data_IF_243604747115
#
_entry.id   IF_243604747115
#
_cell.length_a   1.000
_cell.length_b   1.000
_cell.length_c   1.000
_cell.angle_alpha   90.00
_cell.angle_beta   90.00
_cell.angle_gamma   90.00
#
_symmetry.space_group_name_H-M   'P 1'
#
loop_
_entity.id
_entity.type
_entity.pdbx_description
1 polymer ?
#
# COMPACT_ATOMS: atom_id res chain seq x y z
N UNK A 1 85.71 -11.96 -61.04
CA UNK A 1 84.69 -13.12 -60.33
C UNK A 1 83.59 -12.11 -59.32
N UNK A 2 82.56 -12.32 -59.89
CA UNK A 2 81.04 -11.25 -59.78
C UNK A 2 81.14 -11.22 -57.79
N UNK A 3 80.68 -10.29 -57.39
CA UNK A 3 79.77 -10.46 -56.07
C UNK A 3 78.96 -9.01 -56.16
N UNK A 4 77.63 -9.24 -55.97
CA UNK A 4 76.37 -7.88 -55.82
C UNK A 4 76.17 -7.57 -54.58
N UNK A 5 76.26 -6.33 -54.42
CA UNK A 5 76.09 -5.32 -53.59
C UNK A 5 74.56 -5.03 -53.71
N UNK A 6 73.52 -5.81 -53.15
CA UNK A 6 72.22 -5.51 -53.43
C UNK A 6 71.96 -4.39 -52.22
N UNK A 7 71.58 -2.95 -53.01
CA UNK A 7 71.17 -2.36 -52.18
C UNK A 7 68.58 -2.42 -51.45
N UNK A 8 68.88 -2.87 -50.00
CA UNK A 8 68.06 -3.00 -50.22
C UNK A 8 67.07 -1.29 -49.30
N UNK A 9 66.91 -1.24 -50.00
CA UNK A 9 66.18 0.79 -49.01
C UNK A 9 64.97 0.78 -50.23
N UNK A 10 63.79 0.18 -49.40
CA UNK A 10 62.23 0.52 -50.30
C UNK A 10 61.24 -0.03 -49.81
N UNK A 11 61.62 -1.02 -48.70
CA UNK A 11 60.46 -2.31 -47.91
C UNK A 11 60.32 -1.50 -46.22
N UNK A 12 60.54 -0.62 -46.04
CA UNK A 12 60.64 -0.46 -44.90
C UNK A 12 59.74 0.57 -44.14
N UNK A 13 59.53 1.41 -45.06
CA UNK A 13 58.51 2.46 -44.73
C UNK A 13 56.99 1.84 -45.04
N UNK A 14 56.43 0.90 -46.08
CA UNK A 14 55.00 0.80 -46.18
C UNK A 14 54.26 0.45 -44.60
N UNK A 15 55.13 -0.38 -43.98
CA UNK A 15 55.01 -1.04 -42.69
C UNK A 15 54.47 -0.41 -41.66
N UNK A 16 55.37 0.57 -41.55
CA UNK A 16 55.36 1.85 -40.89
C UNK A 16 54.16 2.79 -40.97
N UNK A 17 53.80 2.86 -42.00
CA UNK A 17 52.99 3.80 -42.44
C UNK A 17 51.33 2.80 -42.52
N UNK A 18 51.49 1.60 -42.72
CA UNK A 18 50.48 1.01 -42.43
C UNK A 18 49.92 0.82 -40.73
N UNK A 19 51.23 0.80 -40.01
CA UNK A 19 50.86 0.56 -38.67
C UNK A 19 50.58 2.16 -38.32
N UNK A 20 51.25 3.29 -38.80
CA UNK A 20 50.70 4.56 -37.93
C UNK A 20 48.89 4.84 -38.95
N UNK A 21 48.69 4.74 -39.60
CA UNK A 21 47.68 4.72 -40.23
C UNK A 21 46.48 3.66 -39.63
N UNK A 22 46.90 2.78 -38.84
CA UNK A 22 45.48 1.81 -38.01
C UNK A 22 45.70 2.61 -37.00
N UNK A 23 46.86 2.80 -36.46
CA UNK A 23 46.52 3.52 -35.11
C UNK A 23 45.97 4.87 -34.89
N UNK A 24 46.01 5.17 -36.18
CA UNK A 24 45.57 6.75 -36.18
C UNK A 24 43.83 5.94 -36.55
N UNK A 25 43.40 5.18 -37.83
CA UNK A 25 41.85 5.18 -37.47
C UNK A 25 41.56 4.27 -35.85
N UNK A 26 42.51 3.65 -35.24
CA UNK A 26 41.65 3.15 -34.15
C UNK A 26 41.36 3.97 -32.97
N UNK A 27 43.01 5.40 -32.88
CA UNK A 27 42.21 6.14 -31.83
C UNK A 27 41.13 7.42 -32.55
N UNK A 28 41.04 7.43 -33.56
CA UNK A 28 39.93 7.99 -34.07
C UNK A 28 38.24 7.10 -34.06
N UNK A 29 38.79 5.66 -34.20
CA UNK A 29 36.79 5.38 -33.79
C UNK A 29 37.14 5.45 -32.02
N UNK A 30 38.11 5.25 -31.44
CA UNK A 30 37.99 5.19 -29.91
C UNK A 30 37.14 6.68 -29.48
N UNK A 31 38.13 7.60 -29.87
CA UNK A 31 37.45 8.58 -29.61
C UNK A 31 36.23 9.10 -30.02
N UNK A 32 35.65 8.72 -31.55
CA UNK A 32 34.21 8.94 -31.79
C UNK A 32 33.02 7.76 -30.73
N UNK A 33 33.80 6.69 -30.76
CA UNK A 33 32.78 5.87 -29.87
C UNK A 33 32.60 6.78 -28.01
N UNK A 34 33.46 7.16 -27.89
CA UNK A 34 33.33 7.67 -26.25
C UNK A 34 32.51 9.26 -26.55
N UNK A 35 32.98 9.71 -27.62
CA UNK A 35 31.69 11.13 -27.61
C UNK A 35 30.72 10.87 -27.63
N UNK A 36 30.21 9.42 -28.63
CA UNK A 36 28.82 8.69 -29.00
C UNK A 36 28.36 8.33 -27.59
N UNK A 37 29.06 7.65 -26.68
CA UNK A 37 28.58 7.22 -25.81
C UNK A 37 28.31 8.12 -24.37
N UNK A 38 29.20 9.67 -24.50
CA UNK A 38 28.98 10.77 -23.27
C UNK A 38 27.67 10.95 -23.87
N UNK A 39 27.47 11.75 -25.37
CA UNK A 39 26.04 12.38 -25.57
C UNK A 39 24.71 11.46 -25.45
N UNK A 40 24.85 9.93 -25.66
CA UNK A 40 23.84 9.10 -25.27
C UNK A 40 23.82 9.25 -23.54
N UNK A 41 24.63 8.89 -22.87
CA UNK A 41 24.42 9.59 -20.98
C UNK A 41 23.70 10.44 -20.33
N UNK A 42 24.37 11.89 -21.27
CA UNK A 42 24.28 13.21 -21.25
C UNK A 42 22.70 13.04 -21.11
N UNK A 43 22.02 12.97 -22.62
CA UNK A 43 20.53 12.94 -23.22
C UNK A 43 19.63 11.99 -22.20
N UNK A 44 19.89 11.11 -21.79
CA UNK A 44 19.65 10.11 -20.81
C UNK A 44 19.16 10.89 -19.51
N UNK A 45 20.26 11.21 -18.99
CA UNK A 45 20.71 12.31 -17.86
C UNK A 45 19.53 13.43 -17.57
N UNK A 46 19.91 14.24 -19.64
CA UNK A 46 18.79 15.51 -18.86
C UNK A 46 17.39 15.09 -19.32
N UNK A 47 17.00 13.80 -19.78
CA UNK A 47 15.52 13.09 -19.99
C UNK A 47 15.16 13.05 -18.60
N UNK A 48 16.24 12.08 -17.75
CA UNK A 48 15.70 12.03 -16.59
C UNK A 48 15.39 12.76 -15.64
N UNK A 49 16.34 13.78 -15.58
CA UNK A 49 15.68 15.25 -14.73
C UNK A 49 14.36 16.01 -15.46
N UNK A 50 14.32 16.38 -16.49
CA UNK A 50 12.99 16.90 -17.01
C UNK A 50 12.30 15.99 -16.81
N UNK A 51 12.49 14.61 -16.70
CA UNK A 51 10.91 13.64 -15.63
C UNK A 51 10.93 14.60 -14.18
N UNK A 52 11.77 14.22 -14.08
CA UNK A 52 11.97 14.61 -12.17
C UNK A 52 10.81 15.63 -12.29
N UNK A 53 11.39 16.92 -12.63
CA UNK A 53 10.65 18.65 -12.44
C UNK A 53 8.97 17.96 -13.31
N UNK A 54 8.67 17.25 -14.11
CA UNK A 54 7.36 16.86 -14.44
C UNK A 54 6.47 16.09 -13.36
N UNK A 55 7.14 15.25 -12.75
CA UNK A 55 6.74 14.44 -11.71
C UNK A 55 6.36 15.15 -10.56
N UNK A 56 7.18 16.62 -10.54
CA UNK A 56 6.79 17.52 -8.98
C UNK A 56 5.88 18.72 -9.62
N UNK A 57 5.57 18.73 -10.65
CA UNK A 57 4.50 19.39 -11.27
C UNK A 57 3.09 18.75 -11.29
N UNK A 58 3.23 17.64 -11.86
CA UNK A 58 2.25 16.86 -10.85
C UNK A 58 1.65 16.76 -9.66
N UNK A 59 2.20 16.67 -9.04
CA UNK A 59 2.22 16.63 -7.22
C UNK A 59 1.99 18.27 -7.05
N UNK A 60 2.12 19.37 -7.68
CA UNK A 60 1.89 20.60 -7.71
C UNK A 60 0.37 21.31 -8.32
N UNK A 61 0.10 20.48 -9.19
CA UNK A 61 -1.23 20.53 -9.95
C UNK A 61 -2.27 19.94 -8.94
N UNK A 62 -1.80 18.49 -8.54
CA UNK A 62 -2.55 17.76 -7.62
C UNK A 62 -2.56 18.54 -6.41
N UNK A 63 -1.96 19.22 -5.67
CA UNK A 63 -1.91 20.20 -4.58
C UNK A 63 -3.15 21.42 -4.52
N UNK A 64 -2.54 21.81 -6.04
CA UNK A 64 -3.86 23.11 -6.29
C UNK A 64 -4.98 22.76 -6.08
N UNK A 65 -5.34 21.44 -7.03
CA UNK A 65 -6.47 20.80 -7.04
C UNK A 65 -7.41 20.56 -5.29
N UNK A 66 -6.60 19.94 -4.64
CA UNK A 66 -7.21 19.45 -3.84
C UNK A 66 -7.35 20.77 -2.54
N UNK A 67 -6.89 21.95 -2.72
CA UNK A 67 -6.54 23.40 -2.04
C UNK A 67 -7.70 24.06 -2.56
N UNK A 68 -8.33 23.71 -3.88
CA UNK A 68 -9.31 24.44 -4.62
C UNK A 68 -10.73 23.44 -4.14
N UNK A 69 -10.46 22.42 -4.03
CA UNK A 69 -11.70 21.26 -3.59
C UNK A 69 -12.86 21.45 -4.38
N UNK A 70 -13.83 21.39 -4.04
CA UNK A 70 -15.20 21.29 -4.68
C UNK A 70 -15.99 21.96 -5.15
N UNK A 71 -15.51 23.27 -5.00
CA UNK A 71 -15.63 24.08 -5.34
C UNK A 71 -15.13 24.68 -7.06
N UNK A 72 -14.08 23.69 -7.32
CA UNK A 72 -13.02 24.03 -8.87
C UNK A 72 -12.38 25.44 -8.62
N UNK A 73 -11.66 25.97 -9.76
CA UNK A 73 -11.23 26.77 -9.87
C UNK A 73 -9.54 25.95 -10.67
N UNK A 74 -9.89 25.08 -10.61
CA UNK A 74 -8.39 23.98 -10.73
C UNK A 74 -7.10 24.60 -12.39
N UNK A 75 -6.10 24.93 -11.38
CA UNK A 75 -5.45 25.42 -12.98
C UNK A 75 -5.56 24.16 -14.38
N UNK A 76 -5.77 24.68 -15.23
CA UNK A 76 -6.30 24.02 -16.72
C UNK A 76 -4.72 24.62 -17.83
N UNK A 77 -4.87 23.83 -18.87
CA UNK A 77 -3.88 24.30 -19.94
C UNK A 77 -3.49 25.86 -19.94
N UNK A 78 -4.86 26.19 -19.80
CA UNK A 78 -4.56 28.04 -19.84
C UNK A 78 -3.39 28.91 -19.09
N UNK A 79 -4.29 28.40 -17.60
CA UNK A 79 -3.48 28.44 -16.31
C UNK A 79 -2.69 27.59 -15.32
N UNK A 80 -1.66 26.96 -15.91
CA UNK A 80 -0.87 25.71 -15.56
C UNK A 80 -0.10 26.67 -14.52
N UNK A 81 -0.08 25.69 -13.28
CA UNK A 81 1.24 25.67 -12.20
C UNK A 81 1.94 25.61 -12.73
N UNK A 82 3.23 26.68 -12.66
CA UNK A 82 4.65 26.79 -13.32
C UNK A 82 5.66 26.74 -12.56
N UNK A 83 6.79 26.13 -12.76
CA UNK A 83 8.01 26.51 -12.03
C UNK A 83 9.13 26.69 -12.52
N UNK A 84 9.91 27.65 -13.11
CA UNK A 84 11.19 28.02 -13.46
C UNK A 84 11.99 27.52 -13.50
N UNK A 85 12.41 26.79 -12.30
CA UNK A 85 14.05 26.53 -11.85
C UNK A 85 13.58 25.61 -10.79
N UNK A 86 12.83 24.80 -10.74
CA UNK A 86 12.76 23.83 -10.35
C UNK A 86 14.07 22.80 -10.30
N UNK A 87 14.89 23.15 -9.22
CA UNK A 87 16.52 22.13 -9.14
C UNK A 87 17.42 22.67 -10.44
N UNK A 88 16.75 23.47 -10.82
CA UNK A 88 17.42 23.80 -12.33
C UNK A 88 16.71 23.60 -13.67
N UNK A 89 15.73 22.96 -13.56
CA UNK A 89 14.33 22.13 -14.89
C UNK A 89 13.55 23.57 -14.14
N UNK A 90 12.60 23.05 -15.47
CA UNK A 90 11.34 23.82 -15.72
C UNK A 90 10.09 22.55 -15.58
N UNK A 91 8.82 23.03 -14.88
CA UNK A 91 7.86 22.13 -15.11
C UNK A 91 6.38 23.37 -15.39
N UNK A 92 5.40 22.97 -16.63
CA UNK A 92 4.18 23.38 -16.51
C UNK A 92 3.00 22.16 -15.79
N UNK A 93 2.34 22.12 -15.47
CA UNK A 93 1.25 20.94 -14.96
C UNK A 93 -0.52 21.76 -14.92
N UNK A 94 -1.38 20.76 -14.92
CA UNK A 94 -2.37 21.17 -15.43
C UNK A 94 -3.89 20.01 -14.67
N UNK A 95 -4.68 20.42 -14.78
CA UNK A 95 -6.10 19.10 -14.94
C UNK A 95 -6.92 19.22 -16.56
N UNK A 96 -7.08 18.86 -16.78
CA UNK A 96 -8.13 18.52 -17.99
C UNK A 96 -9.38 19.68 -17.90
N UNK A 97 -10.09 19.71 -16.85
CA UNK A 97 -11.29 20.26 -16.82
C UNK A 97 -10.65 21.00 -15.26
N UNK A 98 -11.39 22.52 -15.21
CA UNK A 98 -11.41 23.36 -13.94
C UNK A 98 -12.09 23.11 -12.67
N UNK A 99 -12.67 21.83 -13.02
CA UNK A 99 -13.70 21.58 -11.59
C UNK A 99 -14.15 19.91 -11.78
N UNK A 100 -14.89 19.71 -10.66
CA UNK A 100 -15.24 18.02 -10.47
C UNK A 100 -14.05 17.22 -10.65
N UNK A 101 -14.53 15.87 -10.12
CA UNK A 101 -14.12 14.54 -9.79
C UNK A 101 -14.59 13.36 -10.45
N UNK A 102 -13.09 12.46 -10.87
CA UNK A 102 -12.25 12.02 -11.03
C UNK A 102 -11.65 12.98 -12.17
N UNK A 103 -10.14 13.53 -12.23
CA UNK A 103 -10.19 14.55 -13.19
C UNK A 103 -8.21 13.69 -13.60
N UNK A 104 -8.28 14.35 -14.80
CA UNK A 104 -6.49 13.84 -15.44
C UNK A 104 -5.53 15.27 -15.24
N UNK A 105 -4.71 14.57 -14.46
CA UNK A 105 -3.29 15.26 -14.52
C UNK A 105 -2.02 15.18 -15.52
N UNK A 106 -1.77 16.53 -16.16
CA UNK A 106 -0.50 16.72 -17.13
C UNK A 106 0.32 17.42 -16.72
N UNK A 107 1.71 16.84 -16.55
CA UNK A 107 2.78 17.74 -16.27
C UNK A 107 3.95 17.74 -17.52
N UNK A 108 4.08 18.78 -17.81
CA UNK A 108 5.77 18.55 -19.13
C UNK A 108 6.90 19.55 -18.16
N UNK A 109 7.76 18.59 -18.12
CA UNK A 109 8.75 19.27 -17.83
C UNK A 109 10.34 19.23 -18.47
N UNK A 110 10.78 20.61 -18.68
CA UNK A 110 12.33 20.64 -19.37
C UNK A 110 13.45 20.66 -19.23
N UNK A 111 14.47 20.34 -19.22
CA UNK A 111 15.60 20.83 -19.09
C UNK A 111 16.85 20.91 -20.05
N UNK A 112 17.67 21.83 -20.17
CA UNK A 112 18.67 21.72 -21.31
C UNK A 112 18.36 21.28 -22.83
N UNK A 113 16.69 21.49 -22.96
CA UNK A 113 16.10 20.76 -24.40
C UNK A 113 15.22 19.97 -24.53
N UNK A 114 15.98 19.15 -23.56
CA UNK A 114 15.32 17.63 -22.88
C UNK A 114 13.63 18.46 -22.75
N UNK A 115 12.47 17.13 -23.12
CA UNK A 115 11.51 17.94 -22.48
C UNK A 115 10.62 16.18 -21.81
N UNK A 116 9.82 16.26 -21.03
CA UNK A 116 9.41 14.96 -21.01
C UNK A 116 7.44 15.32 -20.67
N UNK A 117 6.52 14.46 -20.90
CA UNK A 117 5.11 14.83 -20.05
C UNK A 117 4.74 13.56 -19.63
N UNK A 118 3.98 13.70 -18.62
CA UNK A 118 3.55 12.80 -17.65
C UNK A 118 2.16 13.20 -18.07
N UNK A 119 1.49 12.13 -17.26
CA UNK A 119 0.23 11.98 -17.23
C UNK A 119 -0.41 11.18 -16.04
N UNK A 120 -1.40 11.51 -15.22
CA UNK A 120 -2.05 10.81 -14.11
C UNK A 120 -3.65 10.96 -14.25
N UNK A 121 -4.35 10.31 -14.92
CA UNK A 121 -5.54 9.89 -14.60
C UNK A 121 -6.40 9.44 -13.50
N UNK A 122 -7.45 9.58 -12.99
CA UNK A 122 -8.23 9.45 -11.89
C UNK A 122 -8.20 9.83 -10.52
N UNK A 123 -7.04 10.76 -10.90
CA UNK A 123 -7.13 12.29 -9.81
C UNK A 123 -8.59 12.84 -8.75
N UNK A 124 -9.24 12.07 -7.64
CA UNK A 124 -10.02 12.34 -7.17
C UNK A 124 -9.57 13.39 -6.48
N UNK A 125 -10.73 14.63 -6.20
CA UNK A 125 -10.97 15.70 -5.65
C UNK A 125 -11.80 15.75 -4.42
N UNK A 126 -11.32 15.87 -3.02
CA UNK A 126 -12.25 15.71 -1.98
C UNK A 126 -12.65 16.69 -1.53
N UNK A 127 -13.86 15.88 -0.84
CA UNK A 127 -14.63 17.12 -0.06
C UNK A 127 -13.86 17.39 1.41
N UNK A 128 -14.71 18.70 1.64
CA UNK A 128 -13.40 19.09 3.37
C UNK A 128 -15.06 19.32 4.55
N UNK A 129 -15.16 19.20 5.81
CA UNK A 129 -13.90 18.24 6.59
C UNK A 129 -13.77 16.53 6.00
N UNK A 130 -12.82 16.18 6.58
CA UNK A 130 -13.09 14.64 6.85
C UNK A 130 -14.62 14.04 7.57
N UNK A 131 -14.64 12.84 7.59
CA UNK A 131 -15.88 12.44 8.22
C UNK A 131 -15.18 11.24 8.97
N UNK A 132 -16.18 10.77 9.86
CA UNK A 132 -15.92 9.22 10.49
C UNK A 132 -17.10 8.53 10.42
N UNK A 133 -16.74 7.29 10.41
CA UNK A 133 -18.29 6.51 10.26
C UNK A 133 -17.68 4.96 11.18
N UNK A 134 -18.66 4.51 11.45
CA UNK A 134 -18.04 3.44 12.60
C UNK A 134 -19.17 1.87 11.77
N UNK A 135 -18.25 1.02 11.67
CA UNK A 135 -18.81 0.36 11.03
C UNK A 135 -18.96 -0.94 12.08
N UNK A 136 -20.31 -1.25 12.96
CA UNK A 136 -20.53 -2.30 13.67
C UNK A 136 -21.45 -2.93 13.72
N UNK A 137 -21.22 -3.85 13.40
CA UNK A 137 -22.01 -5.38 12.58
C UNK A 137 -23.17 -5.54 13.44
N UNK A 138 -24.67 -6.35 13.05
CA UNK A 138 -25.06 -6.93 13.87
C UNK A 138 -25.16 -8.50 13.29
N UNK A 139 -25.70 -9.43 14.48
CA UNK A 139 -25.18 -11.29 14.28
C UNK A 139 -25.75 -11.15 12.97
N UNK A 140 -26.30 -10.91 11.97
CA UNK A 140 -26.72 -10.73 10.27
C UNK A 140 -26.19 -10.64 9.31
N UNK A 141 -24.94 -9.69 10.08
CA UNK A 141 -24.32 -9.06 9.20
C UNK A 141 -23.00 -8.83 9.25
N UNK A 142 -22.90 -9.72 10.85
CA UNK A 142 -21.14 -9.58 11.57
C UNK A 142 -20.37 -10.69 10.38
N UNK A 143 -18.82 -10.85 10.57
CA UNK A 143 -18.38 -11.85 10.31
C UNK A 143 -16.81 -12.17 11.13
N UNK A 144 -17.13 -12.70 12.19
CA UNK A 144 -16.24 -13.00 13.17
C UNK A 144 -16.33 -14.31 13.76
N UNK A 145 -15.06 -15.26 14.16
CA UNK A 145 -14.76 -16.23 14.55
C UNK A 145 -13.26 -16.52 15.39
N UNK A 146 -13.57 -17.21 15.79
CA UNK A 146 -12.51 -17.43 16.86
C UNK A 146 -11.90 -19.57 16.09
N UNK A 147 -10.67 -20.00 16.07
CA UNK A 147 -10.67 -21.27 15.84
C UNK A 147 -9.70 -21.73 17.06
N UNK A 148 -9.49 -22.97 16.71
CA UNK A 148 -9.17 -23.63 18.33
C UNK A 148 -8.13 -24.81 17.49
N UNK A 149 -6.77 -25.01 17.80
CA UNK A 149 -5.95 -25.92 17.97
C UNK A 149 -6.35 -27.48 18.16
N UNK A 150 -6.95 -27.09 19.72
CA UNK A 150 -7.23 -28.40 20.39
C UNK A 150 -8.68 -29.08 19.73
N UNK A 151 -9.48 -28.12 19.32
CA UNK A 151 -11.04 -28.48 18.70
C UNK A 151 -10.93 -28.51 17.61
N UNK A 152 -9.80 -28.66 16.62
CA UNK A 152 -9.63 -28.18 15.10
C UNK A 152 -10.60 -27.97 14.04
N UNK A 153 -11.42 -29.13 14.40
CA UNK A 153 -13.02 -29.27 13.27
C UNK A 153 -14.13 -28.69 13.49
N UNK A 154 -13.97 -28.14 14.49
CA UNK A 154 -15.03 -27.15 15.10
C UNK A 154 -15.20 -25.66 14.78
N UNK A 155 -16.03 -25.29 14.97
CA UNK A 155 -16.62 -23.90 14.39
C UNK A 155 -17.23 -22.96 15.26
N UNK A 156 -16.84 -22.14 15.23
CA UNK A 156 -17.64 -21.15 16.88
C UNK A 156 -18.51 -19.58 16.06
N UNK A 157 -18.61 -19.65 14.36
CA UNK A 157 -19.25 -18.34 14.05
C UNK A 157 -20.66 -17.86 14.52
N UNK A 158 -21.19 -18.67 16.09
CA UNK A 158 -22.23 -17.91 16.51
C UNK A 158 -21.88 -17.81 17.87
N UNK A 159 -20.74 -18.16 18.71
CA UNK A 159 -20.60 -17.62 20.04
C UNK A 159 -20.40 -16.96 19.95
N UNK A 160 -20.94 -16.11 21.16
CA UNK A 160 -21.02 -14.64 22.12
C UNK A 160 -20.33 -13.73 22.17
N UNK A 161 -18.64 -14.90 22.36
CA UNK A 161 -17.29 -14.42 22.39
C UNK A 161 -16.42 -15.12 21.79
N UNK A 162 -14.90 -14.35 21.43
CA UNK A 162 -14.27 -14.59 20.90
C UNK A 162 -13.26 -14.81 21.68
N UNK A 163 -12.45 -15.71 21.22
CA UNK A 163 -11.49 -16.42 22.64
C UNK A 163 -9.97 -16.38 21.38
N UNK A 164 -9.32 -15.88 22.58
CA UNK A 164 -7.82 -15.76 22.36
C UNK A 164 -6.77 -16.53 23.47
N UNK A 165 -6.24 -17.22 22.96
CA UNK A 165 -5.36 -17.94 23.61
C UNK A 165 -3.83 -18.62 23.16
N UNK A 166 -2.66 -17.96 23.67
CA UNK A 166 -1.43 -18.04 23.48
C UNK A 166 -0.80 -19.87 23.42
N UNK A 167 -1.41 -20.18 24.81
CA UNK A 167 -1.02 -21.51 25.30
C UNK A 167 -1.85 -22.88 24.66
N UNK A 168 -3.07 -22.48 24.10
CA UNK A 168 -4.06 -23.57 23.54
C UNK A 168 -4.07 -22.98 21.86
N UNK A 169 -3.79 -22.13 21.35
CA UNK A 169 -3.54 -21.65 19.98
C UNK A 169 -5.26 -21.27 19.74
N UNK A 170 -5.84 -20.66 20.33
CA UNK A 170 -7.48 -20.14 19.87
C UNK A 170 -6.81 -18.44 19.52
N UNK A 171 -7.67 -18.11 18.27
CA UNK A 171 -6.97 -17.18 17.13
C UNK A 171 -8.12 -16.61 16.54
N UNK A 172 -8.75 -15.37 16.44
CA UNK A 172 -9.87 -14.93 16.47
C UNK A 172 -9.58 -14.25 14.73
N UNK A 173 -10.79 -14.82 13.73
CA UNK A 173 -10.98 -13.98 12.38
C UNK A 173 -11.98 -13.14 12.55
N UNK A 174 -11.97 -11.88 11.90
CA UNK A 174 -12.78 -10.98 12.00
C UNK A 174 -12.89 -10.37 10.61
N UNK A 175 -13.82 -9.98 10.34
CA UNK A 175 -13.82 -9.25 8.38
C UNK A 175 -14.89 -7.97 8.66
N UNK A 176 -14.48 -6.88 8.14
CA UNK A 176 -16.02 -5.81 7.58
C UNK A 176 -15.96 -5.37 6.38
N UNK A 177 -17.06 -5.17 5.83
CA UNK A 177 -17.64 -4.86 4.75
C UNK A 177 -17.17 -3.29 4.73
N UNK A 178 -16.08 -3.21 3.38
CA UNK A 178 -15.55 -1.75 2.99
C UNK A 178 -16.37 -1.29 2.46
N UNK A 179 -17.23 -2.29 1.47
CA UNK A 179 -18.06 -1.73 -0.20
C UNK A 179 -19.26 -0.68 -0.17
N UNK A 180 -19.33 -0.02 1.41
CA UNK A 180 -20.30 1.00 1.44
C UNK A 180 -19.56 1.91 1.16
N UNK A 181 -18.40 2.27 1.14
CA UNK A 181 -17.60 3.24 0.97
C UNK A 181 -17.86 3.82 -0.48
N UNK A 182 -18.10 4.81 -1.13
CA UNK A 182 -18.54 5.45 -2.35
C UNK A 182 -16.60 5.10 -3.20
N UNK A 183 -16.30 4.66 -4.35
CA UNK A 183 -15.59 4.45 -5.01
C UNK A 183 -14.88 5.64 -4.98
N UNK A 184 -13.24 5.64 -4.94
CA UNK A 184 -12.16 6.79 -4.89
C UNK A 184 -12.35 7.43 -3.21
N UNK A 185 -13.13 6.99 -2.20
CA UNK A 185 -12.65 7.19 -1.11
C UNK A 185 -11.59 7.14 -0.47
N UNK A 186 -10.94 8.25 0.79
CA UNK A 186 -9.60 7.72 0.70
C UNK A 186 -9.34 7.91 2.43
N UNK A 187 -9.09 6.85 2.95
CA UNK A 187 -9.26 6.84 4.45
C UNK A 187 -7.75 7.53 4.76
N UNK A 188 -8.00 8.18 5.90
CA UNK A 188 -6.86 9.56 6.29
C UNK A 188 -6.53 9.55 7.76
N UNK A 189 -5.08 9.28 7.84
CA UNK A 189 -4.66 9.68 9.70
C UNK A 189 -5.39 11.56 9.88
N UNK A 190 -5.62 11.67 11.48
CA UNK A 190 -5.80 12.82 11.54
C UNK A 190 -5.36 13.05 12.67
N UNK A 191 -5.20 14.07 12.98
CA UNK A 191 -4.28 15.32 14.20
C UNK A 191 -5.20 16.02 14.96
N UNK A 192 -5.06 15.32 16.17
CA UNK A 192 -5.65 15.91 17.63
C UNK A 192 -4.85 15.75 18.98
N UNK A 193 -3.90 17.07 19.06
CA UNK A 193 -2.81 16.73 20.21
C UNK A 193 -1.85 15.86 20.04
N UNK A 194 -1.69 15.24 18.84
CA UNK A 194 -1.24 14.01 18.24
C UNK A 194 -1.52 13.30 16.62
N UNK A 195 -0.61 12.46 16.19
CA UNK A 195 -1.24 11.53 14.88
C UNK A 195 -2.33 10.61 15.42
N UNK A 196 -3.55 10.32 15.02
CA UNK A 196 -4.33 9.69 14.96
C UNK A 196 -4.76 8.44 14.31
N UNK A 197 -4.92 6.90 13.92
CA UNK A 197 -5.23 6.18 13.09
C UNK A 197 -6.37 6.51 12.06
N UNK A 198 -6.04 6.42 11.18
CA UNK A 198 -6.98 6.75 9.66
C UNK A 198 -8.21 5.80 9.60
N UNK A 199 -7.69 4.62 10.57
CA UNK A 199 -8.45 3.39 10.65
C UNK A 199 -8.10 2.76 11.80
N UNK A 200 -9.32 2.19 12.32
CA UNK A 200 -9.13 1.62 13.85
C UNK A 200 -9.86 -0.16 13.57
N UNK A 201 -9.43 -1.17 14.53
CA UNK A 201 -9.84 -2.26 14.56
C UNK A 201 -10.63 -2.32 15.93
N UNK A 202 -11.50 -1.94 16.58
CA UNK A 202 -11.87 -1.61 18.10
C UNK A 202 -12.44 -3.16 18.81
N UNK A 203 -12.14 -3.88 19.48
CA UNK A 203 -12.56 -4.82 19.93
C UNK A 203 -13.01 -4.79 21.51
N UNK A 204 -14.24 -5.09 22.21
CA UNK A 204 -14.29 -5.15 23.67
C UNK A 204 -13.89 -6.22 24.27
N UNK A 205 -12.98 -6.04 25.38
CA UNK A 205 -12.33 -7.85 26.07
C UNK A 205 -13.36 -7.41 27.02
N UNK A 206 -14.53 -8.76 27.04
CA UNK A 206 -15.32 -8.84 28.35
C UNK A 206 -14.61 -9.56 29.29
N UNK A 207 -13.55 -10.35 29.31
CA UNK A 207 -13.02 -11.32 30.15
C UNK A 207 -11.38 -11.28 29.89
N UNK A 208 -10.60 -10.81 30.79
CA UNK A 208 -8.88 -10.98 30.50
C UNK A 208 -8.70 -11.89 30.93
N UNK A 209 -8.95 -13.39 31.11
CA UNK A 209 -8.40 -14.42 31.84
C UNK A 209 -6.82 -14.25 32.17
N UNK A 210 -6.17 -14.70 32.20
CA UNK A 210 -4.24 -14.77 32.27
C UNK A 210 -3.94 -13.62 32.10
N UNK A 211 -2.90 -12.63 33.00
CA UNK A 211 -2.69 -11.38 32.32
C UNK A 211 -0.78 -11.56 32.65
N UNK A 212 -0.27 -11.93 32.12
CA UNK A 212 1.37 -10.97 32.09
C UNK A 212 1.32 -9.90 30.71
N UNK A 213 2.44 -9.40 30.76
CA UNK A 213 2.92 -8.06 29.88
C UNK A 213 2.89 -9.34 28.51
N UNK A 214 1.85 -8.89 27.42
CA UNK A 214 2.16 -9.61 25.94
C UNK A 214 1.45 -8.57 25.24
N UNK A 215 1.55 -9.07 23.99
CA UNK A 215 0.64 -8.17 22.95
C UNK A 215 -0.04 -9.23 22.14
N UNK A 216 -1.03 -8.44 21.36
CA UNK A 216 -1.64 -9.11 20.12
C UNK A 216 -1.74 -8.78 19.05
N UNK A 217 -1.03 -9.42 18.01
CA UNK A 217 -0.98 -8.66 16.64
C UNK A 217 -2.33 -8.79 15.76
N UNK A 218 -2.49 -7.80 14.97
CA UNK A 218 -3.20 -8.02 13.91
C UNK A 218 -2.06 -8.48 12.33
N UNK A 219 -2.91 -9.66 11.70
CA UNK A 219 -2.43 -10.15 10.45
C UNK A 219 -3.17 -10.18 9.30
N UNK A 220 -2.67 -9.98 8.12
CA UNK A 220 -3.99 -10.19 7.15
C UNK A 220 -4.45 -11.64 6.77
N UNK A 221 -5.38 -11.59 6.86
CA UNK A 221 -5.70 -13.25 6.01
C UNK A 221 -6.03 -12.73 4.18
N UNK A 222 -5.35 -14.15 3.85
CA UNK A 222 -4.58 -13.89 2.23
C UNK A 222 -6.04 -14.48 1.48
N UNK A 223 -6.50 -15.33 1.75
CA UNK A 223 -7.86 -15.85 1.87
C UNK A 223 -9.18 -15.75 2.08
N UNK A 224 -10.13 -15.90 1.26
CA UNK A 224 -11.56 -16.00 1.76
C UNK A 224 -12.01 -16.88 2.65
N UNK A 225 -13.06 -16.80 3.19
CA UNK A 225 -13.50 -17.85 4.33
C UNK A 225 -15.06 -17.56 4.69
N UNK A 226 -15.43 -18.42 5.21
CA UNK A 226 -16.91 -18.69 5.66
C UNK A 226 -16.97 -18.75 6.93
N UNK A 227 -17.71 -17.22 8.00
CA UNK A 227 -17.70 -17.65 9.24
C UNK A 227 -18.35 -19.14 10.25
N UNK A 228 -19.54 -19.57 9.38
CA UNK A 228 -19.87 -20.44 10.25
C UNK A 228 -21.20 -20.30 10.78
N UNK A 229 -21.89 -21.33 11.66
CA UNK A 229 -23.09 -21.56 12.73
C UNK A 229 -22.84 -21.76 13.83
N UNK A 230 -21.56 -22.35 14.11
CA UNK A 230 -21.34 -23.22 15.08
C UNK A 230 -21.61 -24.77 14.89
N UNK A 231 -21.99 -24.92 13.78
CA UNK A 231 -22.24 -26.56 13.43
C UNK A 231 -21.01 -26.43 12.45
N UNK A 232 -21.21 -28.62 12.72
CA UNK A 232 -20.13 -29.20 12.03
C UNK A 232 -20.17 -28.47 10.63
N UNK A 233 -19.05 -28.24 10.07
CA UNK A 233 -18.81 -28.55 8.44
C UNK A 233 -19.21 -26.70 8.18
N UNK A 234 -20.05 -25.83 9.39
CA UNK A 234 -20.98 -24.66 8.28
C UNK A 234 -19.81 -23.53 8.05
N UNK A 235 -18.43 -23.64 8.87
CA UNK A 235 -17.42 -22.68 8.17
C UNK A 235 -16.09 -22.79 8.72
N UNK A 236 -15.49 -21.87 8.90
CA UNK A 236 -14.15 -21.82 9.07
C UNK A 236 -13.48 -22.35 10.98
N UNK A 237 -12.61 -22.95 10.39
CA UNK A 237 -12.22 -23.84 12.18
C UNK A 237 -10.57 -23.79 11.60
N UNK A 238 -9.90 -24.56 12.94
CA UNK A 238 -8.38 -24.46 12.88
C UNK A 238 -7.53 -25.19 11.32
N UNK A 239 -8.58 -26.08 10.61
CA UNK A 239 -8.12 -26.99 9.67
C UNK A 239 -8.85 -26.76 8.44
N UNK A 240 -10.17 -25.51 8.42
CA UNK A 240 -10.72 -25.77 7.29
C UNK A 240 -11.07 -24.23 7.20
N UNK A 241 -11.49 -23.46 5.99
CA UNK A 241 -11.68 -22.12 6.08
C UNK A 241 -13.34 -21.90 5.55
N UNK A 242 -13.84 -22.89 4.81
CA UNK A 242 -15.34 -22.70 4.31
C UNK A 242 -15.88 -24.31 4.91
N UNK A 243 -15.56 -24.93 5.49
CA UNK A 243 -16.22 -25.86 6.46
C UNK A 243 -15.88 -27.32 5.52
N UNK A 244 -15.43 -26.77 4.22
CA UNK A 244 -14.46 -28.03 3.44
C UNK A 244 -13.62 -28.25 3.08
N UNK A 245 -13.32 -27.03 2.46
CA UNK A 245 -11.54 -27.10 1.83
C UNK A 245 -10.59 -26.42 2.40
N UNK A 246 -9.32 -27.63 3.21
CA UNK A 246 -8.15 -26.86 4.35
C UNK A 246 -7.62 -25.89 4.08
N UNK A 247 -7.23 -25.12 4.55
CA UNK A 247 -6.13 -24.29 5.27
C UNK A 247 -5.05 -24.40 4.72
N UNK A 248 -4.03 -23.78 3.74
CA UNK A 248 -3.05 -24.48 3.26
C UNK A 248 -1.95 -24.49 4.62
N UNK A 249 -1.83 -24.24 6.19
CA UNK A 249 -1.24 -24.93 6.81
C UNK A 249 -2.62 -24.60 7.85
N UNK A 250 -2.50 -25.72 8.97
CA UNK A 250 -3.78 -25.29 9.68
C UNK A 250 -3.33 -24.12 10.82
N UNK A 251 -4.17 -23.59 11.48
CA UNK A 251 -3.90 -22.07 12.79
C UNK A 251 -3.01 -21.13 11.61
N UNK A 252 -4.68 -20.92 11.15
CA UNK A 252 -4.59 -20.04 9.65
C UNK A 252 -3.48 -19.00 9.16
N UNK A 253 -2.57 -19.72 8.75
CA UNK A 253 -1.17 -19.56 8.54
C UNK A 253 -1.33 -18.48 7.35
N UNK A 254 -1.18 -17.11 7.27
CA UNK A 254 -1.21 -16.30 6.13
C UNK A 254 -0.83 -14.81 6.74
N UNK A 255 -0.46 -14.17 5.46
CA UNK A 255 0.74 -13.23 5.90
C UNK A 255 1.26 -13.42 7.38
N UNK A 256 2.81 -13.24 7.56
CA UNK A 256 3.40 -12.98 8.59
C UNK A 256 3.64 -11.93 9.18
N UNK A 257 3.45 -11.01 8.17
CA UNK A 257 3.56 -9.40 8.29
C UNK A 257 2.49 -9.04 9.41
N UNK A 258 2.62 -8.03 10.65
CA UNK A 258 1.94 -7.94 11.14
C UNK A 258 1.36 -6.06 10.53
N UNK A 259 0.47 -6.18 10.74
CA UNK A 259 -0.77 -4.65 10.21
C UNK A 259 -0.67 -3.84 11.30
N UNK A 260 -0.92 -4.48 12.23
CA UNK A 260 -1.17 -3.59 14.15
C UNK A 260 -0.78 -4.19 15.10
N UNK A 261 -0.26 -3.68 16.54
CA UNK A 261 -0.54 -4.71 17.50
C UNK A 261 -1.03 -3.91 18.62
N UNK A 262 -1.51 -4.87 19.81
CA UNK A 262 -1.58 -3.65 21.04
C UNK A 262 -1.45 -4.45 22.15
N UNK A 263 -1.01 -3.70 22.97
CA UNK A 263 -0.47 -3.97 24.47
C UNK A 263 -1.64 -4.90 25.32
N UNK A 264 -1.37 -6.30 25.33
CA UNK A 264 -2.05 -7.06 26.69
C UNK A 264 -2.38 -6.61 27.62
N UNK A 265 -3.36 -6.32 28.74
CA UNK A 265 -3.32 -6.14 30.01
C UNK A 265 -4.63 -6.88 30.49
N UNK A 266 -4.41 -7.05 31.76
CA UNK A 266 -5.22 -7.76 32.62
C UNK A 266 -6.85 -6.83 32.51
N UNK A 267 -7.08 -5.68 32.12
CA UNK A 267 -7.76 -4.40 32.24
C UNK A 267 -8.76 -5.60 31.12
N UNK A 268 -10.30 -5.26 31.35
CA UNK A 268 -11.46 -4.86 30.46
C UNK A 268 -11.62 -4.21 29.74
N UNK A 269 -12.34 -4.08 28.86
CA UNK A 269 -13.27 -2.46 28.27
C UNK A 269 -12.35 -2.79 26.59
N UNK A 270 -12.58 -1.61 25.97
CA UNK A 270 -11.68 -1.90 24.67
C UNK A 270 -10.57 -1.86 24.12
N UNK A 271 -9.83 -2.72 23.21
CA UNK A 271 -8.59 -2.39 22.97
C UNK A 271 -8.84 -2.20 21.35
N UNK A 272 -7.74 -1.51 21.24
CA UNK A 272 -8.22 -0.96 19.69
C UNK A 272 -6.29 -1.10 18.80
N UNK A 273 -6.73 -1.21 17.69
CA UNK A 273 -5.06 -1.47 16.91
C UNK A 273 -5.72 -0.43 15.78
N UNK A 274 -4.47 0.13 15.04
CA UNK A 274 -4.53 0.48 14.08
C UNK A 274 -4.16 -0.20 12.66
N UNK A 275 -5.14 -0.28 11.67
CA UNK A 275 -5.70 -1.10 10.58
C UNK A 275 -5.68 -0.04 9.54
N UNK A 276 -4.77 1.24 9.91
CA UNK A 276 -5.32 2.37 8.54
C UNK A 276 -4.53 1.51 7.45
N UNK A 277 -3.08 1.10 7.02
CA UNK A 277 -2.61 0.34 5.94
C UNK A 277 -3.43 -0.49 5.35
N UNK A 278 -4.11 -1.48 5.93
CA UNK A 278 -4.57 -2.35 5.57
C UNK A 278 -5.94 -1.99 5.08
N UNK A 279 -6.92 -1.03 5.76
CA UNK A 279 -7.80 -0.70 5.36
C UNK A 279 -7.47 -0.02 3.97
N UNK A 280 -6.92 1.01 3.80
CA UNK A 280 -6.21 1.88 2.88
C UNK A 280 -5.95 0.79 1.48
N UNK A 281 -5.14 -0.18 1.69
CA UNK A 281 -4.79 -1.37 0.63
C UNK A 281 -6.33 -1.89 0.19
N UNK A 282 -7.30 -2.28 1.01
CA UNK A 282 -8.53 -3.09 0.93
C UNK A 282 -9.19 -2.10 -0.42
N UNK A 283 -9.62 -0.91 -0.04
CA UNK A 283 -9.99 0.56 -0.56
C UNK A 283 -9.80 0.69 -1.64
N UNK A 284 -8.68 0.87 -1.96
CA UNK A 284 -7.37 1.13 -2.92
C UNK A 284 -7.43 -0.61 -3.96
N UNK A 285 -8.08 -1.16 -3.61
CA UNK A 285 -8.21 -2.88 -4.67
C UNK A 285 -6.71 -2.88 -4.83
N UNK A 286 -5.55 -2.53 -3.79
CA UNK A 286 -4.30 -2.92 -3.84
C UNK A 286 -4.07 -4.30 -3.88
N UNK A 287 -5.18 -4.84 -2.65
CA UNK A 287 -5.30 -6.59 -1.82
C UNK A 287 -6.68 -6.52 -1.35
N UNK A 288 -7.31 -7.75 -1.64
CA UNK A 288 -8.33 -8.04 -1.03
C UNK A 288 -8.49 -7.91 0.00
N UNK A 289 -10.35 -7.71 0.46
CA UNK A 289 -10.30 -7.75 2.24
C UNK A 289 -11.04 -8.90 2.29
N UNK A 290 -10.07 -9.93 3.00
CA UNK A 290 -10.88 -11.39 3.62
C UNK A 290 -10.74 -10.87 4.93
N UNK A 291 -10.38 -9.85 5.54
CA UNK A 291 -10.43 -9.69 7.01
C UNK A 291 -9.10 -9.64 7.75
N UNK A 292 -8.72 -10.10 8.82
CA UNK A 292 -7.81 -9.66 9.92
C UNK A 292 -7.95 -10.78 10.51
N UNK A 293 -6.96 -11.75 11.02
CA UNK A 293 -6.43 -12.65 11.95
C UNK A 293 -5.49 -12.22 13.14
N UNK A 294 -5.94 -12.19 14.61
CA UNK A 294 -5.95 -11.53 15.80
C UNK A 294 -5.34 -12.80 16.12
N UNK A 295 -4.11 -13.17 16.62
CA UNK A 295 -3.06 -13.87 17.35
C UNK A 295 -2.03 -13.46 18.51
N UNK A 296 -2.18 -14.07 19.61
CA UNK A 296 -1.00 -13.57 20.28
C UNK A 296 0.87 -13.90 19.65
N UNK A 297 1.10 -12.59 20.21
CA UNK A 297 2.47 -12.35 19.46
C UNK A 297 3.15 -13.35 19.75
N UNK A 298 4.12 -14.00 18.83
CA UNK A 298 5.20 -15.11 19.38
C UNK A 298 5.75 -15.22 20.28
N UNK A 299 6.52 -14.19 20.56
CA UNK A 299 7.15 -13.99 22.45
C UNK A 299 6.39 -14.08 23.58
N UNK A 300 4.75 -14.23 23.06
CA UNK A 300 4.05 -13.73 24.56
C UNK A 300 3.22 -14.77 24.86
N UNK A 301 4.12 -15.69 25.80
CA UNK A 301 4.22 -16.88 26.34
C UNK A 301 2.65 -16.65 27.23
N UNK A 302 1.87 -15.61 27.50
CA UNK A 302 0.90 -15.84 28.47
C UNK A 302 -0.46 -15.44 28.59
N UNK A 303 -1.10 -14.97 27.33
CA UNK A 303 -2.67 -14.91 27.24
C UNK A 303 -3.49 -16.24 26.96
N UNK A 304 -4.51 -16.14 27.88
CA UNK A 304 -4.97 -17.48 28.37
C UNK A 304 -5.91 -16.60 28.66
N UNK A 305 -7.10 -17.79 28.02
CA UNK A 305 -8.60 -17.68 28.10
C UNK A 305 -8.85 -16.20 28.38
N UNK A 306 -8.47 -15.18 27.17
CA UNK A 306 -9.03 -13.95 27.12
C UNK A 306 -10.03 -13.84 26.20
N UNK A 307 -11.73 -13.20 26.28
CA UNK A 307 -12.76 -13.36 25.42
C UNK A 307 -12.74 -11.53 25.42
N UNK A 308 -12.93 -11.84 23.78
CA UNK A 308 -14.02 -10.51 23.57
C UNK A 308 -15.15 -10.43 23.30
N UNK A 309 -15.90 -9.65 23.12
CA UNK A 309 -17.03 -10.00 22.40
C UNK A 309 -17.62 -10.17 20.94
N UNK A 310 -18.34 -10.98 19.92
CA UNK A 310 -18.68 -10.72 19.12
C UNK A 310 -19.26 -10.04 18.66
N UNK A 311 -19.75 -10.18 17.21
CA UNK A 311 -20.87 -9.83 16.55
C UNK A 311 -22.21 -10.42 17.07
N UNK A 312 -22.47 -11.35 17.62
CA UNK A 312 -23.32 -12.02 18.40
C UNK A 312 -23.73 -11.77 19.65
N UNK A 313 -22.55 -11.53 20.58
CA UNK A 313 -22.90 -10.50 22.01
C UNK A 313 -24.54 -9.99 21.69
N UNK A 314 -24.54 -10.08 23.08
CA UNK A 314 -26.27 -9.66 23.34
C UNK A 314 -25.45 -8.30 23.54
N UNK A 315 -24.65 -7.50 24.30
CA UNK A 315 -24.76 -6.45 24.19
C UNK A 315 -24.34 -5.76 23.06
N UNK A 316 -25.03 -5.00 22.29
CA UNK A 316 -24.83 -4.69 20.85
C UNK A 316 -23.45 -3.44 21.54
N UNK A 317 -23.79 -2.21 22.06
CA UNK A 317 -22.77 -1.58 21.99
C UNK A 317 -21.51 -2.06 22.19
N UNK A 318 -21.34 -3.30 22.44
CA UNK A 318 -19.58 -3.95 22.74
C UNK A 318 -19.45 -4.58 21.53
N UNK A 319 -19.65 -4.77 21.05
CA UNK A 319 -19.46 -5.85 19.48
C UNK A 319 -18.13 -5.16 18.83
N UNK A 320 -17.69 -6.29 18.23
CA UNK A 320 -16.81 -5.33 17.42
C UNK A 320 -17.03 -4.41 16.81
N UNK A 321 -16.45 -3.24 16.18
CA UNK A 321 -15.98 -2.33 15.47
C UNK A 321 -15.27 -2.08 14.67
N UNK A 322 -15.35 -1.16 13.25
CA UNK A 322 -14.24 -0.71 12.60
C UNK A 322 -14.22 0.64 12.73
N UNK A 323 -13.44 1.61 13.22
CA UNK A 323 -13.82 3.46 13.00
C UNK A 323 -13.08 4.01 12.23
N UNK A 324 -13.52 4.55 10.99
CA UNK A 324 -12.88 4.41 9.20
C UNK A 324 -12.93 6.28 9.51
N UNK A 325 -12.08 6.85 9.45
CA UNK A 325 -11.60 7.99 9.06
C UNK A 325 -11.58 8.27 7.57
N UNK A 326 -12.00 8.99 7.05
CA UNK A 326 -12.00 9.40 5.36
C UNK A 326 -12.64 10.52 4.70
N UNK A 327 -11.94 10.90 3.29
CA UNK A 327 -12.39 11.55 2.74
C UNK A 327 -13.10 11.28 1.87
N UNK A 328 -14.54 12.14 1.53
CA UNK A 328 -15.55 11.33 0.14
C UNK A 328 -14.62 12.60 -0.89
N UNK A 329 -14.81 11.77 -1.89
CA UNK A 329 -14.43 12.30 -3.28
C UNK A 329 -15.81 13.57 -3.76
N UNK A 330 -15.34 14.21 -4.05
CA UNK A 330 -16.24 15.51 -4.48
C UNK A 330 -17.41 14.74 -5.77
N UNK A 331 -18.97 15.11 -5.30
CA UNK A 331 -19.86 14.26 -5.69
C UNK A 331 -20.23 13.11 -5.02
N UNK A 332 -19.87 12.62 -4.76
CA UNK A 332 -20.13 11.55 -3.73
C UNK A 332 -20.96 12.01 -2.46
N UNK A 333 -21.58 10.76 -1.85
CA UNK A 333 -22.20 11.11 -0.65
C UNK A 333 -21.79 10.02 0.32
N UNK A 334 -21.73 10.17 1.22
CA UNK A 334 -21.74 9.58 2.67
C UNK A 334 -22.52 8.23 2.96
N UNK A 335 -22.04 7.00 2.89
CA UNK A 335 -22.64 5.96 3.92
C UNK A 335 -23.80 6.44 5.25
#
# INVERSE_FOLDING_TARGET
MSAPRARGAGFTLLPVILAMSLVAAIAFLLNRDNVVTNNLIGGQSERARARYAAEAGLQAANYAMQAAGCAGGYPTAATPVTDADFGGASYSAYADAASGSPRSLSSTGAYKGASVTLTRAGVYVYQSPMKTYTIQPNPAAGIDTHVRKDEPNKNYGGDNDLELDAGNKQEILIKFDLSIFPAGSRIIPWYSGGLQPGATLDLYKGNSGTSTASWIDAQLITRSWVEGTGSSGSGATWNRYDGVNNWPSPGVGYDARTIGSTAYSGSTGWKVLDITNAAQAWMGTVTSNYGVWLRSSPSGVAISNAKYNSSDNSVSGQRPRAVINYLLPCGASAP
#
